data_IF_007998975584
#
_entry.id   IF_007998975584
#
_cell.length_a   1.000
_cell.length_b   1.000
_cell.length_c   1.000
_cell.angle_alpha   90.00
_cell.angle_beta   90.00
_cell.angle_gamma   90.00
#
_symmetry.space_group_name_H-M   'P 1'
#
loop_
_entity.id
_entity.type
_entity.pdbx_description
1 polymer ?
#
# COMPACT_ATOMS: atom_id res chain seq x y z
N UNK A 1 -18.10 8.75 21.53
CA UNK A 1 -17.27 8.48 21.47
C UNK A 1 -16.91 8.20 20.28
N UNK A 2 -15.81 9.09 19.11
CA UNK A 2 -15.49 8.50 17.90
C UNK A 2 -14.30 7.93 17.98
N UNK A 3 -14.06 6.72 16.75
CA UNK A 3 -12.73 6.77 16.62
C UNK A 3 -12.93 6.58 15.05
N UNK A 4 -11.73 6.90 14.86
CA UNK A 4 -10.83 7.16 13.14
C UNK A 4 -9.92 6.01 13.22
N UNK A 5 -10.27 5.08 12.16
CA UNK A 5 -9.50 3.35 11.42
C UNK A 5 -8.80 3.70 10.46
N UNK A 6 -7.66 3.87 10.72
CA UNK A 6 -6.90 4.52 9.19
C UNK A 6 -5.50 3.18 8.73
N UNK A 7 -5.79 2.41 8.04
CA UNK A 7 -4.89 1.34 7.92
C UNK A 7 -3.26 1.53 7.08
N UNK A 8 -2.68 1.18 7.75
CA UNK A 8 -1.17 1.61 7.69
C UNK A 8 -0.74 1.04 6.26
N UNK A 9 -0.41 1.82 5.36
CA UNK A 9 0.09 1.47 4.40
C UNK A 9 0.09 0.61 3.33
N UNK A 10 -2.22 1.36 3.07
CA UNK A 10 -2.98 0.10 2.91
C UNK A 10 -2.67 -0.62 1.36
N UNK A 11 -2.04 -0.20 0.46
CA UNK A 11 -1.92 -0.71 -0.60
C UNK A 11 -0.45 -1.91 -0.18
N UNK A 12 0.28 -1.33 -0.21
CA UNK A 12 1.52 -2.24 0.75
C UNK A 12 1.51 -3.16 1.58
N UNK A 13 0.21 -3.34 2.54
CA UNK A 13 0.27 -3.92 3.36
C UNK A 13 -0.71 -5.18 2.64
N UNK A 14 -2.45 -5.10 1.96
CA UNK A 14 -2.35 -5.76 1.39
C UNK A 14 -1.50 -7.10 0.10
N UNK A 15 -0.87 -6.10 -0.28
CA UNK A 15 0.44 -7.40 -1.00
C UNK A 15 1.59 -8.25 -0.35
N UNK A 16 1.81 -7.17 0.91
CA UNK A 16 2.32 -8.37 2.06
C UNK A 16 1.59 -9.60 2.57
N UNK A 17 0.24 -9.60 2.66
CA UNK A 17 -0.65 -10.48 3.12
C UNK A 17 -0.41 -11.94 2.63
N UNK A 18 -0.40 -11.49 0.95
CA UNK A 18 -0.42 -12.62 0.11
C UNK A 18 0.97 -12.96 -0.19
N UNK A 19 2.15 -12.12 -0.11
CA UNK A 19 3.78 -12.32 -0.35
C UNK A 19 4.15 -11.60 0.57
N UNK A 20 4.68 -12.86 1.71
CA UNK A 20 5.40 -12.76 2.83
C UNK A 20 6.42 -11.87 2.46
N UNK A 21 7.26 -12.44 1.68
CA UNK A 21 8.43 -12.56 1.15
C UNK A 21 9.46 -10.65 1.08
N UNK A 22 7.94 -9.94 1.31
CA UNK A 22 7.96 -8.44 0.89
C UNK A 22 8.14 -7.75 1.75
N UNK A 23 8.15 -8.69 3.32
CA UNK A 23 8.17 -8.04 4.87
C UNK A 23 9.05 -7.96 4.76
N UNK A 24 9.77 -6.27 5.52
CA UNK A 24 11.05 -5.92 6.24
C UNK A 24 11.67 -5.02 4.92
N UNK A 25 11.06 -5.34 3.69
CA UNK A 25 11.54 -4.75 2.07
C UNK A 25 11.02 -3.20 1.81
N UNK A 26 12.05 -2.48 1.04
CA UNK A 26 11.54 -0.83 0.78
C UNK A 26 10.55 -1.45 -0.16
N UNK A 27 9.12 -1.68 -0.51
CA UNK A 27 7.79 -2.24 -1.64
C UNK A 27 7.37 -0.11 -1.69
N UNK A 28 7.23 0.14 -3.28
CA UNK A 28 6.50 0.99 -3.53
C UNK A 28 5.48 0.05 -4.37
N UNK A 29 3.82 0.82 -4.62
CA UNK A 29 2.52 0.42 -5.54
C UNK A 29 2.56 1.48 -6.00
N UNK A 30 2.59 0.90 -7.57
CA UNK A 30 2.44 2.16 -8.94
C UNK A 30 0.64 2.10 -8.96
N UNK A 31 1.20 3.37 -9.76
CA UNK A 31 -0.60 3.78 -10.56
C UNK A 31 -0.80 3.25 -11.44
N UNK A 32 -2.23 3.39 -12.01
CA UNK A 32 -2.49 2.63 -13.38
C UNK A 32 -1.41 2.79 -14.33
N UNK A 33 -0.57 1.68 -15.20
CA UNK A 33 0.18 1.97 -16.15
C UNK A 33 1.40 2.30 -15.69
N UNK A 34 1.68 1.74 -14.54
CA UNK A 34 3.23 1.82 -13.86
C UNK A 34 3.90 3.48 -13.88
N UNK A 35 2.87 4.86 -13.99
CA UNK A 35 3.32 5.50 -13.82
C UNK A 35 4.34 6.76 -12.54
N UNK A 36 3.77 6.06 -11.61
CA UNK A 36 4.22 6.84 -10.42
C UNK A 36 4.05 5.86 -9.38
N UNK A 37 4.66 6.57 -8.24
CA UNK A 37 4.64 5.57 -6.60
C UNK A 37 3.00 5.90 -6.20
N UNK A 38 2.27 5.51 -5.81
CA UNK A 38 0.99 5.58 -5.17
C UNK A 38 0.85 5.21 -3.62
N UNK A 39 1.57 4.23 -3.19
CA UNK A 39 1.43 3.65 -1.66
C UNK A 39 3.25 3.01 -1.63
N UNK A 40 3.42 3.01 -0.21
CA UNK A 40 4.82 3.16 -0.11
C UNK A 40 4.78 2.26 1.69
N UNK A 41 6.02 1.59 1.35
CA UNK A 41 6.52 0.55 2.72
C UNK A 41 7.37 1.71 3.58
N UNK A 42 6.86 1.38 4.87
CA UNK A 42 7.83 2.13 6.12
C UNK A 42 9.37 2.53 5.54
N UNK A 43 10.42 0.82 4.64
CA UNK A 43 11.36 1.07 4.88
C UNK A 43 11.44 2.41 3.36
N UNK A 44 10.87 2.46 2.40
CA UNK A 44 10.10 3.26 0.97
C UNK A 44 10.30 4.42 1.90
N UNK A 45 9.74 4.47 2.50
CA UNK A 45 9.44 6.10 3.41
C UNK A 45 11.11 6.65 3.86
N UNK A 46 11.45 5.61 4.96
CA UNK A 46 12.55 5.67 5.41
C UNK A 46 13.71 6.23 4.14
N UNK A 47 13.74 5.83 2.84
CA UNK A 47 14.37 6.54 1.92
C UNK A 47 14.42 7.87 1.40
N UNK A 48 13.23 8.30 2.00
CA UNK A 48 12.78 10.04 1.87
C UNK A 48 12.68 9.71 0.32
N UNK A 49 11.69 8.83 -0.30
CA UNK A 49 11.07 8.39 -1.83
C UNK A 49 9.92 9.15 -1.33
N UNK A 50 9.37 9.89 -1.85
CA UNK A 50 8.37 11.18 -1.95
C UNK A 50 6.67 10.02 -2.73
N UNK A 51 5.77 10.47 -2.31
CA UNK A 51 4.64 9.61 -3.04
C UNK A 51 4.21 10.59 -4.42
N UNK A 52 3.77 9.74 -5.38
CA UNK A 52 3.88 10.44 -6.90
C UNK A 52 5.11 10.50 -7.37
N UNK A 53 5.76 9.69 -6.78
CA UNK A 53 7.57 9.86 -7.49
C UNK A 53 7.64 9.12 -8.96
N UNK A 54 7.81 9.54 -10.16
CA UNK A 54 7.76 8.46 -11.27
C UNK A 54 8.06 7.63 -11.00
N UNK A 55 7.85 6.46 -11.58
CA UNK A 55 8.27 5.01 -11.63
C UNK A 55 9.90 5.33 -12.45
N UNK A 56 9.99 6.04 -13.64
CA UNK A 56 11.04 5.88 -14.37
C UNK A 56 12.32 6.78 -13.50
N UNK A 57 12.02 7.18 -12.82
CA UNK A 57 13.13 8.00 -11.90
C UNK A 57 14.00 6.70 -10.56
N UNK A 58 12.74 5.90 -10.63
CA UNK A 58 13.41 5.11 -9.75
C UNK A 58 14.29 3.91 -10.09
N UNK A 59 14.04 3.43 -11.62
CA UNK A 59 14.72 2.42 -12.00
C UNK A 59 15.61 2.14 -12.27
N UNK A 60 16.67 2.98 -11.65
CA UNK A 60 18.36 2.88 -11.49
C UNK A 60 18.08 1.95 -10.26
N UNK A 61 17.06 2.63 -9.03
CA UNK A 61 17.39 1.60 -7.88
C UNK A 61 16.59 0.18 -7.49
N UNK A 62 15.58 0.09 -8.54
CA UNK A 62 15.00 -0.89 -8.61
C UNK A 62 15.70 -2.45 -9.86
N UNK A 63 16.27 -1.66 -10.36
CA UNK A 63 17.64 -2.75 -10.97
C UNK A 63 18.22 -3.59 -10.17
N UNK A 64 18.91 -2.35 -9.29
CA UNK A 64 19.80 -3.03 -8.36
C UNK A 64 19.35 -3.92 -7.25
N UNK A 65 17.75 -3.80 -7.66
CA UNK A 65 17.11 -4.84 -6.24
C UNK A 65 17.26 -4.22 -4.63
N UNK A 66 17.62 -2.44 -4.81
CA UNK A 66 17.40 -1.61 -3.59
C UNK A 66 16.07 -1.82 -3.62
N UNK A 67 14.67 -1.36 -4.11
CA UNK A 67 13.66 -1.28 -3.98
C UNK A 67 12.62 -2.06 -4.81
N UNK A 68 11.64 -2.62 -4.08
CA UNK A 68 10.62 -3.25 -5.50
C UNK A 68 9.18 -2.50 -5.69
N UNK A 69 9.55 -2.40 -6.96
CA UNK A 69 7.81 -1.79 -7.11
C UNK A 69 6.74 -2.68 -8.09
N UNK A 70 5.81 -2.58 -7.40
CA UNK A 70 4.59 -3.71 -8.05
C UNK A 70 3.66 -2.53 -8.65
N UNK A 71 3.01 -3.28 -9.84
CA UNK A 71 1.77 -2.70 -10.27
C UNK A 71 1.11 -2.69 -9.62
N UNK A 72 -0.46 -2.06 -9.91
CA UNK A 72 -1.59 -1.71 -8.54
C UNK A 72 -2.80 -3.14 -8.87
N UNK A 73 -3.00 -3.76 -7.77
CA UNK A 73 -4.13 -4.02 -8.20
C UNK A 73 -5.13 -4.22 -6.80
N UNK A 74 -6.23 -3.52 -7.67
CA UNK A 74 -7.35 -2.62 -6.97
C UNK A 74 -8.25 -3.93 -6.91
N UNK A 75 -8.47 -4.87 -7.66
CA UNK A 75 -9.20 -6.07 -6.77
C UNK A 75 -8.98 -6.45 -5.48
N UNK A 76 -7.80 -6.79 -5.66
CA UNK A 76 -7.73 -6.83 -4.26
C UNK A 76 -7.74 -6.24 -2.83
N UNK A 77 -6.77 -5.00 -3.19
CA UNK A 77 -7.81 -3.49 -2.62
C UNK A 77 -8.94 -3.20 -2.17
N UNK A 78 -9.65 -3.44 -3.58
CA UNK A 78 -11.28 -3.02 -2.78
C UNK A 78 -11.50 -4.50 -1.84
N UNK A 79 -11.12 -5.70 -2.05
CA UNK A 79 -11.28 -6.76 -1.53
C UNK A 79 -11.09 -6.97 0.10
N UNK A 80 -9.89 -6.54 0.12
CA UNK A 80 -9.66 -6.20 1.69
C UNK A 80 -9.67 -4.84 2.51
N UNK A 81 -10.23 -3.98 1.60
CA UNK A 81 -10.75 -2.85 2.14
C UNK A 81 -12.39 -3.28 2.58
N UNK A 82 -12.85 -3.93 1.90
CA UNK A 82 -14.67 -4.23 1.89
C UNK A 82 -14.50 -5.07 3.10
N UNK A 83 -13.55 -6.29 3.44
CA UNK A 83 -13.50 -6.82 4.47
C UNK A 83 -13.17 -5.83 5.75
N UNK A 84 -11.96 -5.35 6.06
CA UNK A 84 -12.14 -4.57 7.28
C UNK A 84 -13.02 -3.62 7.71
N UNK A 85 -13.92 -3.01 6.45
CA UNK A 85 -14.94 -2.57 7.04
C UNK A 85 -16.11 -3.12 7.25
N UNK A 86 -16.16 -4.51 6.76
CA UNK A 86 -17.27 -5.51 7.70
C UNK A 86 -17.00 -5.60 8.87
N UNK A 87 -15.53 -5.71 9.11
CA UNK A 87 -15.25 -6.51 10.41
C UNK A 87 -15.67 -5.15 11.73
N UNK A 88 -14.95 -4.06 11.36
CA UNK A 88 -15.44 -2.85 11.74
C UNK A 88 -17.11 -2.65 11.99
N UNK A 89 -17.84 -2.63 11.47
CA UNK A 89 -19.35 -2.86 11.17
C UNK A 89 -19.82 -4.21 12.29
N UNK A 90 -19.45 -5.17 12.23
CA UNK A 90 -20.02 -6.77 13.01
C UNK A 90 -19.30 -5.84 14.60
N UNK A 91 -18.79 -5.14 15.11
CA UNK A 91 -17.66 -4.52 16.40
C UNK A 91 -18.14 -3.30 16.29
N UNK A 92 -18.83 -2.26 15.96
CA UNK A 92 -18.92 -1.51 16.05
C UNK A 92 -21.23 -0.85 15.93
N UNK A 93 -21.23 -0.27 16.49
CA UNK A 93 -22.56 0.07 16.36
C UNK A 93 -22.57 1.12 15.21
N UNK A 94 -21.98 2.33 14.68
CA UNK A 94 -22.13 2.69 13.21
C UNK A 94 -20.71 3.27 13.03
N UNK A 95 -20.93 2.88 11.63
CA UNK A 95 -19.80 3.05 10.59
C UNK A 95 -20.13 3.88 9.61
N UNK A 96 -19.22 5.01 9.14
CA UNK A 96 -19.27 5.62 8.28
C UNK A 96 -17.91 5.66 7.66
N UNK A 97 -17.60 5.38 5.94
CA UNK A 97 -16.41 5.86 5.42
C UNK A 97 -16.24 7.24 5.37
N UNK A 98 -14.99 7.68 5.33
CA UNK A 98 -14.25 8.58 6.04
C UNK A 98 -13.85 9.59 3.73
#
# INVERSE_FOLDING_TARGET
MIGLVDANNFYVSCERVFNPALEGKPVGVMSNNDGCVIARSAEMKAMEISMGTPAYQLEGLRRRGVIHLLSSNYELYGDMSARLAQLLRDTCPEVAPV
#
